data_IF_764543953577
#
_entry.id   IF_764543953577
#
_cell.length_a   1.000
_cell.length_b   1.000
_cell.length_c   1.000
_cell.angle_alpha   90.00
_cell.angle_beta   90.00
_cell.angle_gamma   90.00
#
_symmetry.space_group_name_H-M   'P 1'
#
loop_
_entity.id
_entity.type
_entity.pdbx_description
1 polymer ?
#
# COMPACT_ATOMS: atom_id res chain seq x y z
N UNK A 1 39.65 -4.17 32.34
CA UNK A 1 38.19 -3.63 32.37
C UNK A 1 37.41 -4.85 33.51
N UNK A 2 36.99 -4.56 34.58
CA UNK A 2 36.22 -5.31 35.61
C UNK A 2 35.47 -5.62 35.06
N UNK A 3 34.51 -6.94 35.03
CA UNK A 3 33.08 -6.82 33.88
C UNK A 3 32.22 -6.11 34.49
N UNK A 4 32.06 -5.62 35.76
CA UNK A 4 31.11 -4.78 36.53
C UNK A 4 30.68 -3.41 35.93
N UNK A 5 31.89 -3.24 35.30
CA UNK A 5 31.65 -1.69 34.53
C UNK A 5 30.94 -1.87 32.96
N UNK A 6 31.20 -2.65 32.39
CA UNK A 6 30.79 -2.43 30.95
C UNK A 6 29.23 -2.37 30.59
N UNK A 7 28.35 -3.01 31.58
CA UNK A 7 26.79 -2.48 31.64
C UNK A 7 26.43 -1.35 31.79
N UNK A 8 27.30 -0.02 32.26
CA UNK A 8 27.00 1.17 32.92
C UNK A 8 27.31 1.95 31.99
N UNK A 9 28.52 1.27 30.81
CA UNK A 9 29.22 2.06 29.79
C UNK A 9 28.29 2.27 28.70
N UNK A 10 28.27 3.67 28.44
CA UNK A 10 27.73 4.07 27.26
C UNK A 10 28.45 4.08 25.77
N UNK A 11 27.76 3.38 24.66
CA UNK A 11 28.80 3.15 23.52
C UNK A 11 28.03 3.96 22.11
N UNK A 12 29.18 4.44 20.78
CA UNK A 12 29.13 4.64 19.96
C UNK A 12 29.20 3.62 18.82
N UNK A 13 28.30 3.78 17.98
CA UNK A 13 29.08 2.85 16.41
C UNK A 13 28.89 3.48 15.18
N UNK A 14 30.35 3.82 14.60
CA UNK A 14 30.32 4.16 13.33
C UNK A 14 29.24 4.00 12.10
N UNK A 15 28.70 4.52 11.34
CA UNK A 15 28.03 4.20 10.32
C UNK A 15 27.46 5.01 9.45
N UNK A 16 28.10 4.75 8.18
CA UNK A 16 28.37 5.95 6.92
C UNK A 16 28.65 7.01 7.37
N UNK A 17 29.97 6.93 7.68
CA UNK A 17 31.32 8.34 8.33
C UNK A 17 30.36 9.01 9.98
N UNK A 18 29.53 8.38 9.90
CA UNK A 18 28.66 9.08 11.02
C UNK A 18 28.96 8.27 12.44
N UNK A 19 28.86 9.22 13.58
CA UNK A 19 28.88 8.51 14.87
C UNK A 19 27.30 8.60 15.59
N UNK A 20 26.88 7.44 15.53
CA UNK A 20 25.17 7.06 15.88
C UNK A 20 25.39 6.77 17.34
N UNK A 21 24.82 7.11 18.79
CA UNK A 21 25.00 6.41 19.66
C UNK A 21 24.11 8.26 20.55
N UNK A 22 24.37 7.85 21.88
CA UNK A 22 24.60 6.66 22.82
C UNK A 22 24.13 5.52 23.04
N UNK A 23 24.48 4.24 23.28
CA UNK A 23 23.61 3.30 23.42
C UNK A 23 24.72 2.20 24.88
N UNK A 24 23.81 1.51 24.97
CA UNK A 24 24.17 0.46 26.48
C UNK A 24 24.47 -0.90 25.51
N UNK A 25 25.05 -1.65 26.31
CA UNK A 25 25.48 -2.94 25.55
C UNK A 25 24.34 -3.63 25.12
N UNK A 26 22.84 -3.81 26.18
CA UNK A 26 21.59 -4.51 25.77
C UNK A 26 21.50 -3.92 24.40
N UNK A 27 21.30 -2.85 23.55
CA UNK A 27 20.91 -2.47 22.47
C UNK A 27 21.84 -2.66 21.81
N UNK A 28 22.36 -1.92 21.94
CA UNK A 28 23.77 -2.95 20.79
C UNK A 28 23.85 -4.65 20.39
N UNK A 29 23.45 -5.17 21.52
CA UNK A 29 23.02 -6.72 21.16
C UNK A 29 21.76 -7.00 19.67
N UNK A 30 20.79 -6.07 20.63
CA UNK A 30 19.24 -5.72 19.91
C UNK A 30 19.40 -5.36 18.24
N UNK A 31 20.57 -4.83 18.29
CA UNK A 31 21.06 -4.28 17.24
C UNK A 31 21.68 -4.93 15.82
N UNK A 32 22.90 -6.12 16.80
CA UNK A 32 23.24 -7.11 16.19
C UNK A 32 22.38 -7.95 15.99
N UNK A 33 20.91 -8.95 16.96
CA UNK A 33 20.41 -9.52 16.55
C UNK A 33 19.34 -9.27 15.16
N UNK A 34 19.15 -7.69 14.70
CA UNK A 34 18.59 -7.22 13.99
C UNK A 34 19.50 -7.15 12.61
N UNK A 35 20.46 -7.58 12.58
CA UNK A 35 21.30 -7.16 11.50
C UNK A 35 21.93 -5.41 11.09
N UNK A 36 21.42 -4.96 11.77
CA UNK A 36 22.14 -3.52 11.94
C UNK A 36 23.48 -3.01 12.02
N UNK A 37 23.97 -4.11 12.44
CA UNK A 37 25.42 -3.80 13.02
C UNK A 37 26.49 -5.38 12.71
N UNK A 38 27.54 -5.22 11.50
CA UNK A 38 28.21 -6.55 11.75
C UNK A 38 29.71 -6.50 12.70
N UNK A 39 29.94 -7.73 12.41
CA UNK A 39 31.41 -8.08 13.01
C UNK A 39 32.49 -7.26 13.09
N UNK A 40 32.40 -6.60 12.06
CA UNK A 40 33.54 -5.49 11.16
C UNK A 40 33.35 -3.80 12.07
N UNK A 41 31.71 -3.64 12.34
CA UNK A 41 31.17 -2.06 12.32
C UNK A 41 32.12 -1.32 13.54
N UNK A 42 32.84 -0.63 13.52
CA UNK A 42 33.78 0.22 14.60
C UNK A 42 32.93 1.08 15.84
N UNK A 43 32.97 0.47 16.98
CA UNK A 43 32.42 1.06 17.75
C UNK A 43 33.54 1.66 19.14
N UNK A 44 33.14 2.91 19.74
CA UNK A 44 33.88 3.01 21.17
C UNK A 44 32.87 3.18 22.33
N UNK A 45 33.52 3.77 23.49
CA UNK A 45 33.25 3.59 24.49
C UNK A 45 32.88 5.28 24.63
N UNK A 46 32.34 6.07 24.97
CA UNK A 46 31.81 7.08 25.20
C UNK A 46 32.76 8.26 25.79
N UNK A 47 33.40 7.30 26.70
CA UNK A 47 34.40 7.76 27.78
C UNK A 47 35.99 8.13 26.93
N UNK A 48 35.85 6.36 25.80
CA UNK A 48 37.16 6.58 25.54
C UNK A 48 37.44 7.17 23.92
N UNK A 49 38.91 7.63 23.74
CA UNK A 49 38.57 8.69 22.42
C UNK A 49 38.76 7.34 20.86
N UNK A 50 39.21 6.41 21.52
CA UNK A 50 39.54 5.40 20.47
C UNK A 50 38.59 4.32 20.24
N UNK A 51 38.32 4.14 18.94
CA UNK A 51 37.89 3.97 17.89
C UNK A 51 37.76 1.56 18.25
N UNK A 52 37.47 0.89 18.40
CA UNK A 52 37.98 -0.51 17.76
C UNK A 52 36.79 -1.12 17.60
N UNK A 53 37.23 -2.50 16.86
CA UNK A 53 36.27 -3.40 16.43
C UNK A 53 35.41 -4.04 17.03
N UNK A 54 34.00 -4.15 16.74
CA UNK A 54 32.68 -4.73 17.95
C UNK A 54 33.64 -5.81 17.88
N UNK A 55 34.13 -6.89 17.65
CA UNK A 55 34.60 -8.14 17.94
C UNK A 55 35.90 -8.43 18.57
N UNK A 56 36.71 -7.24 18.80
CA UNK A 56 37.98 -6.83 19.19
C UNK A 56 37.56 -6.64 20.94
N UNK A 57 36.19 -6.59 21.04
CA UNK A 57 35.63 -5.65 22.63
C UNK A 57 35.97 -6.64 23.31
N UNK A 58 35.97 -6.74 24.79
CA UNK A 58 35.49 -7.75 25.37
C UNK A 58 34.29 -7.79 25.94
N UNK A 59 33.51 -9.07 25.70
CA UNK A 59 32.07 -8.95 26.45
C UNK A 59 31.13 -8.95 25.15
N UNK A 60 31.59 -8.29 23.87
CA UNK A 60 30.88 -8.50 22.37
C UNK A 60 31.19 -9.19 21.88
N UNK A 61 32.44 -10.15 21.83
CA UNK A 61 32.52 -11.33 21.01
C UNK A 61 31.52 -12.40 21.59
N UNK A 62 31.49 -12.64 22.74
CA UNK A 62 30.34 -13.56 23.97
C UNK A 62 29.06 -13.56 23.26
N UNK A 63 28.33 -12.23 22.92
CA UNK A 63 27.37 -11.97 22.20
C UNK A 63 27.09 -12.50 20.81
N UNK A 64 28.29 -12.03 20.04
CA UNK A 64 28.03 -11.81 18.69
C UNK A 64 27.94 -13.68 18.32
N UNK A 65 28.91 -14.55 19.40
CA UNK A 65 28.83 -15.79 19.15
C UNK A 65 27.16 -16.62 19.90
N UNK A 66 26.84 -15.63 20.82
CA UNK A 66 25.79 -16.34 21.07
C UNK A 66 24.34 -15.89 20.29
N UNK A 67 24.26 -14.09 19.53
CA UNK A 67 23.36 -14.23 18.36
C UNK A 67 23.81 -14.86 16.92
N UNK A 68 24.76 -15.27 16.55
CA UNK A 68 25.18 -16.07 15.86
C UNK A 68 24.31 -17.31 15.94
N UNK A 69 24.35 -18.14 16.73
CA UNK A 69 24.07 -19.20 17.45
C UNK A 69 22.31 -19.22 17.21
N UNK A 70 21.65 -18.29 17.62
CA UNK A 70 20.41 -18.39 17.63
C UNK A 70 20.19 -18.26 16.31
N UNK A 71 20.92 -17.73 14.97
CA UNK A 71 20.49 -16.97 14.06
C UNK A 71 20.18 -18.05 13.35
N UNK A 72 21.17 -19.29 13.30
CA UNK A 72 21.35 -20.70 12.89
C UNK A 72 20.20 -21.43 13.17
N UNK A 73 19.47 -21.53 14.29
CA UNK A 73 18.87 -22.20 14.79
C UNK A 73 17.27 -21.42 14.22
N UNK A 74 16.84 -20.50 13.83
CA UNK A 74 15.90 -19.82 13.05
C UNK A 74 15.95 -20.16 11.78
N UNK A 75 17.14 -20.64 11.48
CA UNK A 75 17.14 -20.48 9.67
C UNK A 75 16.94 -21.79 10.00
N UNK A 76 17.07 -22.82 10.60
CA UNK A 76 16.75 -24.50 10.25
C UNK A 76 15.23 -24.70 10.92
N UNK A 77 14.63 -24.11 11.75
CA UNK A 77 13.42 -23.36 11.62
C UNK A 77 12.83 -23.22 10.40
N UNK A 78 13.15 -22.06 9.78
CA UNK A 78 12.40 -21.43 8.43
C UNK A 78 12.48 -22.79 7.49
N UNK A 79 13.60 -23.51 7.28
CA UNK A 79 13.55 -25.00 6.08
C UNK A 79 12.54 -26.01 6.74
N UNK A 80 12.45 -25.75 7.53
CA UNK A 80 11.60 -27.11 8.03
C UNK A 80 10.07 -26.78 8.13
N UNK A 81 9.82 -25.15 8.36
CA UNK A 81 8.42 -24.79 7.96
C UNK A 81 7.91 -24.34 6.18
N UNK A 82 8.95 -24.60 5.86
CA UNK A 82 8.91 -24.50 4.00
C UNK A 82 8.46 -25.76 3.97
N UNK A 83 9.41 -26.78 4.28
CA UNK A 83 8.94 -28.62 3.53
C UNK A 83 7.73 -28.93 4.15
N UNK A 84 6.37 -28.05 5.49
CA UNK A 84 5.33 -29.06 5.49
C UNK A 84 4.40 -27.57 5.04
N UNK A 85 4.47 -26.25 4.53
CA UNK A 85 3.67 -26.05 3.70
C UNK A 85 3.94 -26.28 2.01
N UNK A 86 3.02 -27.74 1.76
CA UNK A 86 2.66 -28.24 0.15
C UNK A 86 1.71 -27.03 -0.09
N UNK A 87 1.39 -26.68 -1.44
CA UNK A 87 0.44 -25.81 -1.82
C UNK A 87 -0.60 -25.78 -1.86
N UNK A 88 -2.22 -25.44 -0.92
CA UNK A 88 -3.27 -25.45 -2.06
C UNK A 88 -3.23 -24.04 -3.02
N UNK A 89 -2.00 -23.93 -3.46
CA UNK A 89 -1.98 -22.73 -4.49
C UNK A 89 -2.19 -23.45 -6.05
N UNK A 90 -1.37 -24.76 -6.09
CA UNK A 90 -2.02 -25.69 -7.05
C UNK A 90 -2.87 -25.87 -7.53
N UNK A 91 -4.01 -25.94 -6.48
CA UNK A 91 -5.20 -26.20 -6.96
C UNK A 91 -6.10 -25.30 -7.74
N UNK A 92 -5.48 -23.51 -6.86
CA UNK A 92 -6.14 -22.84 -7.73
C UNK A 92 -5.88 -21.77 -8.90
N UNK A 93 -4.71 -22.08 -9.81
CA UNK A 93 -3.89 -22.29 -10.92
C UNK A 93 -4.51 -22.43 -11.92
N UNK A 94 -5.17 -23.69 -11.58
CA UNK A 94 -6.02 -24.33 -12.78
C UNK A 94 -7.18 -23.66 -12.92
N UNK A 95 -8.10 -23.27 -11.98
CA UNK A 95 -9.24 -22.62 -11.71
C UNK A 95 -9.16 -21.05 -12.90
N UNK A 96 -7.95 -20.66 -12.55
CA UNK A 96 -7.98 -19.02 -13.34
C UNK A 96 -7.59 -19.54 -14.29
N UNK A 97 -6.65 -20.75 -15.59
CA UNK A 97 -6.61 -20.75 -16.70
C UNK A 97 -8.61 -21.06 -17.48
N UNK A 98 -8.90 -21.87 -16.89
CA UNK A 98 -10.02 -22.42 -17.22
C UNK A 98 -11.07 -21.13 -17.59
N UNK A 99 -11.09 -20.65 -16.23
CA UNK A 99 -11.81 -19.05 -16.49
C UNK A 99 -11.34 -18.02 -17.46
N UNK A 100 -9.90 -17.88 -17.62
CA UNK A 100 -9.62 -16.97 -18.29
C UNK A 100 -10.13 -16.94 -20.07
N UNK A 101 -10.13 -18.69 -20.44
CA UNK A 101 -10.45 -18.68 -21.63
C UNK A 101 -11.59 -18.84 -21.72
N UNK A 102 -12.52 -19.07 -21.20
CA UNK A 102 -13.96 -18.89 -21.23
C UNK A 102 -14.03 -17.24 -21.02
N UNK A 103 -13.50 -16.34 -20.39
CA UNK A 103 -13.83 -15.29 -20.27
C UNK A 103 -13.55 -14.55 -21.57
N UNK A 104 -12.41 -14.76 -21.95
CA UNK A 104 -11.92 -13.99 -23.66
C UNK A 104 -12.88 -14.18 -24.21
N UNK A 105 -13.45 -15.17 -24.79
CA UNK A 105 -14.38 -15.70 -25.83
C UNK A 105 -15.55 -15.26 -25.35
N UNK A 106 -16.26 -15.23 -24.48
CA UNK A 106 -17.51 -14.49 -24.19
C UNK A 106 -17.36 -13.05 -24.32
N UNK A 107 -16.29 -12.26 -23.84
CA UNK A 107 -15.91 -11.08 -24.52
C UNK A 107 -15.76 -11.02 -25.64
N UNK A 108 -15.27 -11.61 -26.54
CA UNK A 108 -14.91 -11.14 -27.82
C UNK A 108 -16.48 -11.48 -28.55
N UNK A 109 -17.27 -12.59 -28.11
CA UNK A 109 -18.53 -12.90 -29.06
C UNK A 109 -19.31 -11.89 -28.38
N UNK A 110 -19.59 -10.89 -27.68
CA UNK A 110 -20.06 -9.31 -27.02
C UNK A 110 -19.70 -8.30 -27.64
N UNK A 111 -18.40 -8.15 -28.24
CA UNK A 111 -17.92 -7.28 -29.29
C UNK A 111 -18.25 -7.65 -30.48
N UNK A 112 -18.40 -8.25 -31.02
CA UNK A 112 -19.33 -8.86 -32.48
C UNK A 112 -20.74 -8.84 -32.37
N UNK A 113 -21.76 -8.81 -31.00
CA UNK A 113 -22.97 -8.22 -31.04
C UNK A 113 -23.61 -7.08 -30.68
N UNK A 114 -22.70 -5.93 -30.82
CA UNK A 114 -23.58 -4.33 -30.85
C UNK A 114 -24.35 -4.59 -31.42
N UNK A 115 -25.48 -4.24 -31.37
CA UNK A 115 -26.52 -4.05 -32.27
C UNK A 115 -26.49 -2.66 -32.13
N UNK A 116 -26.56 -2.19 -33.71
CA UNK A 116 -26.75 -1.22 -35.01
C UNK A 116 -27.41 -0.07 -33.93
N UNK A 117 -26.94 1.00 -33.66
CA UNK A 117 -27.80 2.16 -32.87
C UNK A 117 -28.38 2.77 -33.45
N UNK A 118 -29.96 2.68 -33.09
CA UNK A 118 -31.24 2.49 -33.90
C UNK A 118 -31.30 4.47 -33.60
N UNK A 119 -30.63 5.11 -32.95
CA UNK A 119 -30.76 6.34 -33.00
C UNK A 119 -29.72 7.04 -33.70
N UNK A 120 -29.96 7.82 -34.95
CA UNK A 120 -29.43 8.21 -35.63
C UNK A 120 -28.50 9.43 -35.60
N UNK A 121 -27.61 9.84 -34.28
CA UNK A 121 -27.22 10.88 -34.39
C UNK A 121 -25.74 10.86 -34.27
N UNK A 122 -24.83 10.89 -35.08
CA UNK A 122 -23.42 10.54 -35.12
C UNK A 122 -22.52 11.36 -34.03
N UNK A 123 -21.84 10.48 -33.55
CA UNK A 123 -20.88 11.03 -32.32
C UNK A 123 -20.12 11.36 -33.38
N UNK A 124 -19.28 12.06 -34.43
CA UNK A 124 -18.60 12.96 -34.99
C UNK A 124 -18.70 14.24 -34.42
N UNK A 125 -20.63 14.74 -33.78
CA UNK A 125 -20.34 15.79 -33.27
C UNK A 125 -19.73 16.21 -31.95
N UNK A 126 -19.60 15.08 -31.21
CA UNK A 126 -18.92 15.58 -29.81
C UNK A 126 -17.40 15.27 -29.64
N UNK A 127 -16.96 15.22 -30.79
CA UNK A 127 -15.28 14.73 -30.81
C UNK A 127 -14.64 16.26 -31.51
N UNK A 128 -15.36 17.26 -31.98
CA UNK A 128 -15.47 18.80 -32.28
C UNK A 128 -15.68 20.23 -31.15
N UNK A 129 -16.23 19.66 -30.02
CA UNK A 129 -16.31 20.70 -29.34
C UNK A 129 -14.61 21.31 -28.85
N UNK A 130 -14.32 22.12 -29.78
CA UNK A 130 -12.77 23.19 -29.66
C UNK A 130 -13.42 23.62 -28.77
N UNK A 131 -13.01 23.88 -27.40
CA UNK A 131 -13.25 24.41 -25.85
C UNK A 131 -11.98 25.44 -26.63
N UNK A 132 -12.43 26.67 -27.21
CA UNK A 132 -11.42 28.23 -26.82
C UNK A 132 -11.07 28.36 -25.34
N UNK A 133 -9.79 28.32 -25.55
CA UNK A 133 -8.99 28.97 -24.12
C UNK A 133 -9.59 30.12 -23.95
N UNK A 134 -10.38 30.46 -22.85
CA UNK A 134 -10.69 31.75 -22.29
C UNK A 134 -9.46 32.47 -22.70
N UNK A 135 -9.28 33.55 -22.69
CA UNK A 135 -8.48 34.51 -22.68
C UNK A 135 -7.84 34.92 -20.92
N UNK A 136 -6.66 35.03 -20.57
CA UNK A 136 -5.70 34.41 -19.10
C UNK A 136 -6.27 35.82 -19.16
N UNK A 137 -6.13 36.99 -19.09
CA UNK A 137 -6.26 38.16 -18.64
C UNK A 137 -7.67 38.62 -18.07
N UNK A 138 -8.71 38.02 -17.57
CA UNK A 138 -9.86 38.37 -16.72
C UNK A 138 -9.25 38.42 -15.39
N UNK A 139 -8.28 37.92 -14.93
CA UNK A 139 -8.23 37.78 -13.33
C UNK A 139 -7.29 38.56 -12.20
N UNK A 140 -6.75 40.06 -13.55
CA UNK A 140 -5.33 40.73 -13.08
C UNK A 140 -5.94 41.83 -11.99
N UNK A 141 -7.05 42.09 -12.03
CA UNK A 141 -7.44 43.46 -11.10
C UNK A 141 -7.60 42.89 -9.67
N UNK A 142 -6.82 42.52 -9.24
CA UNK A 142 -7.07 42.52 -7.56
C UNK A 142 -6.66 43.63 -6.75
N UNK A 143 -6.90 44.79 -7.14
CA UNK A 143 -6.73 45.91 -6.34
C UNK A 143 -8.07 46.73 -5.55
N UNK A 144 -8.61 45.90 -5.59
CA UNK A 144 -9.99 46.24 -4.46
C UNK A 144 -9.30 45.70 -3.12
N UNK A 145 -10.19 46.10 -1.84
CA UNK A 145 -10.20 44.88 -1.01
C UNK A 145 -11.06 43.70 -1.16
N UNK A 146 -10.98 42.77 -0.83
CA UNK A 146 -11.48 41.56 -1.19
C UNK A 146 -12.41 41.25 -0.06
N UNK A 147 -13.96 42.44 -0.27
CA UNK A 147 -14.81 41.86 0.97
C UNK A 147 -15.43 40.78 0.53
N UNK A 148 -15.37 39.87 1.53
CA UNK A 148 -16.14 38.61 1.71
C UNK A 148 -17.36 39.18 1.81
N UNK A 149 -18.57 39.37 0.66
CA UNK A 149 -19.51 39.47 1.01
C UNK A 149 -20.10 37.59 1.55
N UNK A 150 -20.68 37.84 2.59
CA UNK A 150 -21.16 37.10 3.73
C UNK A 150 -22.55 36.49 3.18
N UNK A 151 -22.42 35.63 1.74
CA UNK A 151 -23.46 35.69 1.25
C UNK A 151 -24.06 34.42 1.99
N UNK A 152 -25.01 34.27 3.09
CA UNK A 152 -25.96 33.98 3.45
C UNK A 152 -26.88 32.93 2.51
N UNK A 153 -26.24 31.80 2.00
CA UNK A 153 -27.00 30.86 1.11
C UNK A 153 -27.69 30.38 2.33
N UNK A 154 -29.26 30.74 1.69
CA UNK A 154 -30.02 30.20 2.36
C UNK A 154 -30.04 28.97 1.91
N UNK A 155 -29.53 27.54 2.50
CA UNK A 155 -29.83 26.18 1.92
C UNK A 155 -31.24 26.02 1.99
N UNK A 156 -32.31 25.97 0.60
CA UNK A 156 -33.85 25.71 0.01
C UNK A 156 -33.81 24.60 0.55
N UNK A 157 -34.76 24.70 1.89
CA UNK A 157 -35.61 23.82 2.56
C UNK A 157 -35.82 22.08 1.29
N UNK A 158 -35.32 21.47 1.52
CA UNK A 158 -35.50 19.97 0.38
C UNK A 158 -37.05 19.93 1.05
N UNK A 159 -37.99 19.94 0.71
CA UNK A 159 -39.49 19.37 0.94
C UNK A 159 -39.07 17.85 0.79
N UNK A 160 -39.04 17.35 2.05
CA UNK A 160 -39.61 16.07 2.68
C UNK A 160 -40.66 16.02 1.39
N UNK A 161 -40.31 14.93 0.20
CA UNK A 161 -41.52 14.64 -0.98
C UNK A 161 -40.77 13.67 -1.33
N UNK A 162 -42.06 12.06 -1.06
CA UNK A 162 -42.67 10.95 -1.80
C UNK A 162 -41.41 9.86 -1.70
N UNK A 163 -42.16 9.13 -0.61
CA UNK A 163 -41.89 7.55 -0.67
C UNK A 163 -42.11 6.74 -2.02
N UNK A 164 -40.92 6.39 -2.54
CA UNK A 164 -41.21 5.62 -3.60
C UNK A 164 -40.87 3.80 -2.89
N UNK A 165 -42.45 3.19 -3.49
CA UNK A 165 -42.80 2.31 -3.81
C UNK A 165 -41.89 1.36 -4.41
N UNK A 166 -41.29 0.37 -3.75
CA UNK A 166 -40.66 -0.83 -3.82
C UNK A 166 -41.05 -1.88 -4.68
N UNK A 167 -40.58 -1.74 -5.79
CA UNK A 167 -40.66 -2.85 -6.97
C UNK A 167 -40.85 -3.89 -6.51
N UNK A 168 -41.63 -4.83 -6.32
CA UNK A 168 -41.96 -6.52 -6.09
C UNK A 168 -41.07 -7.10 -6.94
N UNK A 169 -39.79 -7.95 -6.45
CA UNK A 169 -39.28 -8.93 -6.78
C UNK A 169 -39.62 -10.07 -7.28
N UNK A 170 -40.13 -10.44 -8.73
CA UNK A 170 -40.52 -12.05 -8.96
C UNK A 170 -39.73 -12.77 -8.49
N UNK A 171 -40.41 -14.01 -7.73
CA UNK A 171 -39.22 -15.71 -7.83
C UNK A 171 -39.05 -15.80 -9.18
N UNK A 172 -37.59 -15.65 -9.58
CA UNK A 172 -37.31 -16.91 -10.57
C UNK A 172 -37.33 -18.23 -10.12
N UNK A 173 -38.22 -19.38 -10.79
CA UNK A 173 -38.06 -20.24 -11.02
C UNK A 173 -36.85 -21.21 -11.03
N UNK A 174 -36.31 -21.85 -9.77
CA UNK A 174 -35.17 -22.97 -9.93
C UNK A 174 -35.86 -23.90 -10.82
N UNK A 175 -35.54 -24.21 -12.02
CA UNK A 175 -35.87 -25.63 -12.96
C UNK A 175 -34.21 -26.33 -13.10
N UNK A 176 -34.10 -27.54 -11.58
CA UNK A 176 -33.09 -28.27 -11.97
C UNK A 176 -33.34 -29.09 -13.37
N UNK A 177 -32.18 -29.10 -13.81
CA UNK A 177 -32.21 -30.23 -15.09
C UNK A 177 -31.02 -31.45 -14.33
N UNK A 178 -30.89 -32.88 -14.36
CA UNK A 178 -30.04 -33.53 -14.02
C UNK A 178 -29.31 -33.97 -15.47
N UNK A 179 -27.98 -34.71 -15.11
CA UNK A 179 -27.14 -35.27 -16.17
C UNK A 179 -25.88 -35.04 -16.10
N UNK A 180 -24.78 -35.97 -16.40
CA UNK A 180 -24.44 -37.45 -16.86
C UNK A 180 -23.22 -37.03 -16.03
N UNK A 181 -22.95 -38.35 -15.40
CA UNK A 181 -21.55 -39.28 -15.22
C UNK A 181 -21.08 -39.58 -16.75
N UNK A 182 -20.04 -38.70 -17.09
CA UNK A 182 -19.53 -39.37 -17.79
C UNK A 182 -17.76 -39.74 -17.48
N UNK A 183 -17.30 -40.68 -17.26
CA UNK A 183 -15.93 -41.42 -17.51
C UNK A 183 -15.01 -41.35 -19.06
N UNK A 184 -13.77 -40.80 -18.57
CA UNK A 184 -13.30 -40.50 -19.57
C UNK A 184 -11.89 -40.21 -18.99
N UNK A 185 -10.59 -41.28 -18.58
CA UNK A 185 -9.92 -42.36 -19.35
C UNK A 185 -8.50 -41.59 -19.37
N UNK A 186 -8.10 -43.25 -19.00
CA UNK A 186 -6.42 -43.11 -18.72
C UNK A 186 -5.71 -42.68 -20.05
N UNK A 187 -4.49 -42.36 -19.77
CA UNK A 187 -3.14 -42.04 -20.70
C UNK A 187 -3.21 -40.71 -21.50
N UNK A 188 -2.15 -40.18 -20.98
CA UNK A 188 -0.79 -39.77 -21.48
C UNK A 188 -0.13 -39.21 -20.63
N UNK A 189 0.80 -39.93 -20.83
CA UNK A 189 2.64 -39.54 -19.83
C UNK A 189 3.46 -38.79 -21.40
N UNK A 190 3.72 -37.17 -20.84
CA UNK A 190 4.83 -37.04 -21.61
C UNK A 190 5.11 -35.15 -21.14
N UNK A 191 6.55 -35.76 -20.01
CA UNK A 191 7.14 -34.54 -20.49
C UNK A 191 7.05 -33.04 -19.83
N UNK A 192 7.10 -32.54 -18.52
CA UNK A 192 6.95 -31.60 -18.55
C UNK A 192 8.60 -31.10 -17.44
N UNK A 193 9.61 -30.54 -18.31
CA UNK A 193 10.53 -30.15 -18.33
C UNK A 193 10.49 -28.90 -17.06
N UNK A 194 11.19 -28.42 -15.88
CA UNK A 194 11.09 -27.54 -15.12
C UNK A 194 10.83 -26.25 -15.48
N UNK A 195 10.02 -25.31 -15.79
CA UNK A 195 9.28 -24.37 -15.43
C UNK A 195 10.02 -23.81 -14.37
N UNK A 196 11.08 -22.91 -14.47
CA UNK A 196 11.79 -22.08 -13.21
C UNK A 196 11.43 -20.80 -13.61
N UNK A 197 9.91 -20.41 -12.56
CA UNK A 197 9.49 -19.23 -12.51
C UNK A 197 11.25 -18.11 -12.05
N UNK A 198 11.17 -17.62 -13.39
CA UNK A 198 12.36 -16.52 -13.89
C UNK A 198 11.84 -15.45 -12.27
N UNK A 199 11.63 -15.26 -11.78
CA UNK A 199 11.66 -14.27 -10.93
C UNK A 199 12.44 -12.91 -11.31
N UNK A 200 11.72 -12.03 -12.13
CA UNK A 200 12.14 -10.90 -12.69
C UNK A 200 12.68 -10.10 -12.13
N UNK A 201 14.10 -10.10 -11.17
CA UNK A 201 14.25 -8.62 -10.91
C UNK A 201 15.17 -7.59 -11.45
N UNK A 202 14.72 -7.85 -12.47
CA UNK A 202 15.29 -6.39 -13.86
C UNK A 202 14.53 -5.41 -13.98
N UNK A 203 13.54 -5.03 -12.92
CA UNK A 203 12.57 -4.15 -12.69
C UNK A 203 13.85 -3.05 -11.72
N UNK A 204 15.08 -2.96 -12.44
CA UNK A 204 16.06 -1.72 -12.21
C UNK A 204 15.44 -0.43 -11.97
N UNK A 205 14.35 -0.23 -10.52
CA UNK A 205 14.02 0.88 -10.95
C UNK A 205 14.85 2.21 -10.86
N UNK A 206 14.16 2.79 -12.12
CA UNK A 206 14.90 3.82 -12.83
C UNK A 206 16.00 4.69 -11.92
N UNK A 207 16.70 3.66 -11.84
CA UNK A 207 18.28 4.29 -10.81
C UNK A 207 18.91 6.12 -10.56
N UNK A 208 17.64 6.48 -9.54
CA UNK A 208 18.08 8.09 -9.61
C UNK A 208 17.08 8.78 -10.03
N UNK A 209 15.81 8.88 -10.11
CA UNK A 209 14.70 9.48 -10.26
C UNK A 209 14.20 9.66 -8.46
N UNK A 210 14.48 10.84 -8.26
CA UNK A 210 14.53 11.23 -6.60
C UNK A 210 12.65 12.06 -6.38
N UNK A 211 11.78 11.61 -5.54
CA UNK A 211 10.15 11.76 -5.56
C UNK A 211 10.62 13.20 -5.41
N UNK A 212 9.89 14.23 -6.25
CA UNK A 212 9.94 15.77 -6.54
C UNK A 212 8.81 16.13 -5.18
N UNK A 213 8.87 17.64 -5.01
CA UNK A 213 7.99 17.47 -3.67
C UNK A 213 6.62 17.93 -4.38
N UNK A 214 6.59 18.20 -5.92
CA UNK A 214 5.17 18.44 -6.69
C UNK A 214 4.71 17.06 -6.49
N UNK A 215 5.37 16.05 -6.65
CA UNK A 215 4.23 14.58 -6.98
C UNK A 215 4.25 14.48 -5.44
N UNK A 216 5.35 14.15 -4.91
CA UNK A 216 4.54 14.09 -2.86
C UNK A 216 3.06 14.73 -3.03
N UNK A 217 3.19 16.23 -3.08
CA UNK A 217 2.12 17.32 -3.01
C UNK A 217 0.41 16.29 -3.94
N UNK A 218 0.79 15.73 -5.38
CA UNK A 218 -0.19 15.07 -6.42
C UNK A 218 -0.39 14.17 -5.64
N UNK A 219 0.39 13.12 -4.69
CA UNK A 219 -0.07 11.82 -3.96
C UNK A 219 -0.80 12.20 -3.02
N UNK A 220 -0.38 13.30 -2.06
CA UNK A 220 -1.17 13.79 -0.71
C UNK A 220 -2.56 14.33 -1.27
N UNK A 221 -2.74 15.40 -2.14
CA UNK A 221 -4.00 15.63 -3.14
C UNK A 221 -5.14 14.80 -3.51
N UNK A 222 -4.50 13.30 -4.09
CA UNK A 222 -5.38 11.95 -4.94
C UNK A 222 -5.65 10.67 -3.57
N UNK A 223 -4.99 11.48 -2.85
CA UNK A 223 -5.01 10.56 -1.06
C UNK A 223 -6.33 11.26 -0.40
N UNK A 224 -6.30 12.66 -0.37
CA UNK A 224 -7.36 13.44 0.21
C UNK A 224 -8.56 13.05 -1.02
N UNK A 225 -8.89 13.61 -1.79
CA UNK A 225 -9.95 13.19 -2.81
C UNK A 225 -10.81 11.88 -3.03
N UNK A 226 -9.87 10.45 -2.66
CA UNK A 226 -10.58 9.58 -2.51
C UNK A 226 -10.79 9.10 -0.98
N UNK A 227 -10.10 9.79 0.39
CA UNK A 227 -10.55 9.48 1.47
C UNK A 227 -11.70 10.38 1.88
N UNK A 228 -11.86 11.58 1.81
CA UNK A 228 -12.79 11.97 1.84
C UNK A 228 -14.05 11.12 1.40
N UNK A 229 -14.32 10.79 0.48
CA UNK A 229 -15.92 10.17 0.10
C UNK A 229 -15.76 8.83 1.64
N UNK A 230 -14.67 8.41 1.75
CA UNK A 230 -14.80 7.03 2.93
C UNK A 230 -14.94 8.25 4.36
N UNK A 231 -14.62 9.00 4.37
CA UNK A 231 -14.71 10.27 5.79
C UNK A 231 -16.31 10.43 5.78
N UNK A 232 -16.47 11.09 4.72
CA UNK A 232 -17.71 11.55 4.53
C UNK A 232 -19.47 10.60 4.91
N UNK A 233 -18.90 9.32 4.09
CA UNK A 233 -19.82 7.84 4.80
C UNK A 233 -19.45 7.53 5.89
N UNK A 234 -18.86 7.64 6.52
CA UNK A 234 -18.68 6.75 8.07
C UNK A 234 -19.00 8.40 8.69
N UNK A 235 -18.82 9.85 8.49
CA UNK A 235 -19.63 10.79 9.23
C UNK A 235 -20.75 10.65 9.49
N UNK A 236 -21.90 10.06 8.42
CA UNK A 236 -23.25 9.23 8.14
C UNK A 236 -23.32 8.44 8.65
N UNK A 237 -22.88 7.61 9.10
CA UNK A 237 -23.10 6.34 9.98
C UNK A 237 -22.88 6.70 11.45
N UNK A 238 -22.20 7.57 12.00
CA UNK A 238 -21.84 7.77 13.37
C UNK A 238 -21.34 8.88 13.43
N UNK A 239 -22.05 9.59 14.15
CA UNK A 239 -22.30 11.01 15.35
C UNK A 239 -21.07 11.50 15.68
N UNK A 240 -20.65 10.35 16.33
CA UNK A 240 -18.81 10.84 16.94
C UNK A 240 -17.89 10.53 16.01
N UNK A 241 -17.94 10.30 14.64
CA UNK A 241 -16.54 10.40 13.85
C UNK A 241 -16.49 12.14 13.46
N UNK A 242 -15.69 12.52 13.85
CA UNK A 242 -15.05 14.11 13.64
C UNK A 242 -14.11 13.93 13.12
N UNK A 243 -13.54 13.28 12.65
CA UNK A 243 -12.44 13.34 11.21
C UNK A 243 -11.24 12.39 12.03
N UNK A 244 -9.91 11.74 11.12
CA UNK A 244 -9.38 11.27 11.31
C UNK A 244 -7.87 11.93 10.82
N UNK A 245 -6.87 11.65 11.41
CA UNK A 245 -5.34 11.42 10.45
C UNK A 245 -5.26 9.91 9.95
N UNK A 246 -4.62 9.90 8.45
CA UNK A 246 -4.19 8.70 7.35
C UNK A 246 -3.43 8.68 7.83
N UNK A 247 -2.04 7.84 7.74
CA UNK A 247 -0.88 8.11 7.61
C UNK A 247 -0.28 6.66 7.08
N UNK A 248 0.38 6.83 5.79
CA UNK A 248 0.34 5.64 5.20
C UNK A 248 2.36 6.03 4.61
N UNK A 249 3.13 4.61 4.30
CA UNK A 249 4.58 4.72 3.86
C UNK A 249 4.25 4.79 2.12
N UNK A 250 4.71 5.37 1.65
CA UNK A 250 5.05 4.62 -0.30
C UNK A 250 6.42 4.49 -0.35
N UNK A 251 6.37 3.56 -1.06
CA UNK A 251 7.66 2.19 -0.70
C UNK A 251 7.86 2.56 -2.54
N UNK A 252 9.91 2.30 -2.32
CA UNK A 252 10.21 2.91 -3.96
C UNK A 252 9.41 2.11 -5.14
N UNK A 253 8.85 1.28 -4.89
CA UNK A 253 7.97 0.36 -5.61
C UNK A 253 7.15 1.50 -6.36
N UNK A 254 6.82 2.16 -6.21
CA UNK A 254 5.62 3.33 -6.19
C UNK A 254 4.13 3.21 -5.46
N UNK A 255 3.96 2.31 -5.02
CA UNK A 255 3.28 1.28 -3.92
C UNK A 255 2.92 2.19 -2.45
N UNK A 256 1.46 2.13 -2.22
CA UNK A 256 1.21 2.58 -0.96
C UNK A 256 1.02 1.21 0.09
N UNK A 257 2.36 1.35 1.32
CA UNK A 257 2.44 0.44 2.07
C UNK A 257 2.15 0.65 3.34
N UNK A 258 2.15 -0.28 4.49
CA UNK A 258 1.83 0.18 5.47
C UNK A 258 1.28 1.56 6.55
N UNK A 259 -0.29 1.33 6.35
CA UNK A 259 -1.86 2.04 6.13
C UNK A 259 -1.75 2.17 7.90
N UNK A 260 -2.31 3.19 8.43
CA UNK A 260 -1.81 3.73 9.67
C UNK A 260 -3.22 4.90 10.09
N UNK A 261 -4.32 4.27 10.97
CA UNK A 261 -5.10 5.70 10.98
C UNK A 261 -5.08 5.79 12.45
N UNK A 262 -5.65 6.98 12.34
CA UNK A 262 -5.41 7.97 13.65
C UNK A 262 -6.81 7.50 14.58
N UNK A 263 -7.08 7.29 16.21
CA UNK A 263 -8.00 6.64 17.15
C UNK A 263 -9.18 7.07 16.60
N UNK A 264 -9.55 7.58 16.06
CA UNK A 264 -10.81 8.20 15.44
C UNK A 264 -11.13 6.51 14.46
N UNK A 265 -10.28 7.17 13.42
CA UNK A 265 -10.76 5.69 12.51
C UNK A 265 -10.09 4.29 12.73
N UNK A 266 -9.13 4.30 13.70
CA UNK A 266 -9.04 3.07 13.81
C UNK A 266 -10.28 2.09 14.74
N UNK A 267 -10.88 2.98 15.59
CA UNK A 267 -12.30 2.71 15.75
C UNK A 267 -13.29 2.28 14.94
N UNK A 268 -13.09 2.74 13.55
CA UNK A 268 -14.32 2.50 12.67
C UNK A 268 -13.92 1.50 11.82
N UNK A 269 -13.96 0.23 11.68
CA UNK A 269 -13.49 -1.08 10.55
C UNK A 269 -14.12 -0.71 9.33
N UNK A 270 -15.31 -0.42 9.28
CA UNK A 270 -15.64 0.42 7.64
C UNK A 270 -14.80 1.75 7.06
N UNK A 271 -15.05 2.46 7.93
CA UNK A 271 -13.52 3.66 7.01
C UNK A 271 -12.21 2.90 6.93
N UNK A 272 -11.88 2.02 8.07
CA UNK A 272 -10.40 1.68 7.71
C UNK A 272 -10.59 0.30 6.64
N UNK A 273 -11.69 0.01 6.23
CA UNK A 273 -11.67 -0.95 5.10
C UNK A 273 -11.63 -0.45 3.74
N UNK A 274 -12.85 1.20 3.97
CA UNK A 274 -12.88 1.91 2.36
C UNK A 274 -11.59 2.88 2.37
N UNK A 275 -11.07 3.24 3.72
CA UNK A 275 -9.84 4.14 3.39
C UNK A 275 -8.31 3.06 2.44
N UNK A 276 -8.22 2.02 3.17
CA UNK A 276 -7.46 0.74 2.56
C UNK A 276 -7.81 0.55 0.94
N UNK A 277 -8.82 0.16 0.36
CA UNK A 277 -9.48 0.02 -0.93
C UNK A 277 -8.92 1.64 -1.43
N UNK A 278 -9.82 2.78 -1.15
CA UNK A 278 -8.93 3.99 -1.63
C UNK A 278 -7.45 4.51 -2.08
N UNK A 279 -7.14 3.81 -1.09
CA UNK A 279 -4.95 4.36 -1.47
C UNK A 279 -4.59 2.94 -1.91
N UNK A 280 -5.53 1.99 -2.24
CA UNK A 280 -4.66 0.71 -3.16
C UNK A 280 -4.46 1.22 -4.35
N UNK A 281 -5.19 1.93 -5.00
CA UNK A 281 -5.86 2.56 -6.11
C UNK A 281 -5.03 3.41 -6.78
N UNK A 282 -3.85 4.38 -5.80
CA UNK A 282 -2.85 5.33 -6.20
C UNK A 282 -1.23 4.31 -5.93
N UNK A 283 -1.14 4.74 -7.18
CA UNK A 283 -0.04 4.41 -7.79
C UNK A 283 0.97 5.58 -8.12
N UNK A 284 2.36 5.53 -7.80
CA UNK A 284 3.56 6.41 -8.45
C UNK A 284 4.27 5.44 -9.24
N UNK A 285 5.30 6.56 -10.22
CA UNK A 285 6.12 5.83 -11.05
C UNK A 285 7.44 5.31 -9.85
N UNK A 286 8.29 4.43 -10.14
CA UNK A 286 9.12 3.85 -9.05
C UNK A 286 9.76 4.73 -9.14
N UNK A 287 10.87 5.36 -8.14
CA UNK A 287 11.79 5.87 -7.50
C UNK A 287 12.86 5.84 -6.91
N UNK A 288 14.12 6.28 -6.59
CA UNK A 288 14.68 5.99 -5.71
C UNK A 288 15.05 6.86 -4.28
N UNK A 289 15.55 6.38 -3.80
CA UNK A 289 15.53 6.14 -1.71
C UNK A 289 14.66 5.88 -1.36
N UNK A 290 14.39 6.01 -0.03
CA UNK A 290 13.64 5.74 0.71
C UNK A 290 12.17 5.48 0.91
N UNK A 291 11.66 4.45 1.86
CA UNK A 291 10.30 4.91 1.88
C UNK A 291 9.80 6.02 2.64
N UNK A 292 8.77 6.68 2.05
CA UNK A 292 8.36 8.06 2.61
C UNK A 292 7.11 8.41 2.92
N UNK A 293 7.07 8.75 4.24
CA UNK A 293 5.78 8.76 5.08
C UNK A 293 4.96 9.63 4.75
N UNK A 294 3.88 9.28 4.27
CA UNK A 294 2.66 11.07 3.88
C UNK A 294 1.55 10.51 5.09
N UNK A 295 1.59 11.67 5.83
CA UNK A 295 0.13 11.96 6.73
C UNK A 295 -0.99 13.16 6.18
N UNK A 296 -2.07 12.28 6.13
CA UNK A 296 -3.60 13.24 5.55
C UNK A 296 -4.13 13.36 7.02
N UNK A 297 -4.15 14.39 7.14
CA UNK A 297 -5.46 15.21 8.02
C UNK A 297 -6.88 15.51 7.43
N UNK A 298 -7.67 14.62 7.70
CA UNK A 298 -8.72 14.68 7.57
C UNK A 298 -9.96 15.58 8.77
N UNK A 299 -10.58 16.22 8.18
CA UNK A 299 -11.61 17.00 9.24
C UNK A 299 -12.98 17.14 8.30
N UNK A 300 -14.01 16.72 9.42
CA UNK A 300 -15.41 17.23 8.54
C UNK A 300 -15.63 18.44 9.58
N UNK A 301 -16.03 19.43 8.68
CA UNK A 301 -16.82 20.30 8.84
C UNK A 301 -18.61 19.88 8.44
N UNK A 302 -19.01 20.10 10.24
CA UNK A 302 -20.44 20.32 10.54
C UNK A 302 -20.99 21.85 10.48
#
# INVERSE_FOLDING_TARGET
MSETNFHKTRWLYKRDGRDVGPFRPHELKDLLKQKALTESTQVRELTSPEWRVLNSVPGFADVIRAAAAELERHAEDRKVAKQKAIPWVAISSVIVVLGGVGGYFGWRHMQESQPLSTSGIPTDLLRTLDLQPLPERAYLDTRGPIQWAEEKVALREVKAGTTATRPKRRPVAAQGAPGEARAVGADDLADDAAAVQEIDFSNTADEGRDLGPGELAMVRQSAISKLLGCAQAEAERSDSFNGTTVQFSLLPTGSIGNIRLGQNGANSPAFGTCARGALAGISVKPFGGGPEVIRVPLKIGR
#
